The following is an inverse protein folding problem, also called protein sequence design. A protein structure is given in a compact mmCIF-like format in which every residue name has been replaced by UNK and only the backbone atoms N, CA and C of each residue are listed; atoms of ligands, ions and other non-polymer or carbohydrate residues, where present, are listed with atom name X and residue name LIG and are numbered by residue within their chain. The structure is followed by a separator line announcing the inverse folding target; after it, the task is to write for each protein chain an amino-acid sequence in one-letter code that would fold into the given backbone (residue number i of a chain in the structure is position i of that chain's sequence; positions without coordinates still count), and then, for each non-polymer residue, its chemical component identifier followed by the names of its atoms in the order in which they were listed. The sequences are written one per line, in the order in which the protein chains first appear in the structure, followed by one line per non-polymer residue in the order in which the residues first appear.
data_IF_083584875073
#
_entry.id   IF_083584875073
#
_cell.length_a   1.000
_cell.length_b   1.000
_cell.length_c   1.000
_cell.angle_alpha   90.00
_cell.angle_beta   90.00
_cell.angle_gamma   90.00
#
_symmetry.space_group_name_H-M   'P 1'
#
loop_
_entity.id
_entity.type
_entity.pdbx_description
1 polymer ?
#
# COMPACT_ATOMS: atom_id res chain seq x y z
N UNK A 1 1.74 7.92 -28.27
CA UNK A 1 1.92 6.74 -27.27
C UNK A 1 1.61 7.27 -25.83
N UNK A 2 2.74 7.76 -25.55
CA UNK A 2 3.85 7.93 -24.11
C UNK A 2 2.16 8.92 -23.63
N UNK A 3 2.08 9.89 -24.69
CA UNK A 3 0.94 10.83 -23.96
C UNK A 3 -0.80 10.87 -23.71
N UNK A 4 -0.84 9.75 -25.14
CA UNK A 4 -2.01 9.35 -25.03
C UNK A 4 -2.60 7.70 -23.99
N UNK A 5 -1.44 7.13 -23.57
CA UNK A 5 -1.62 6.57 -22.41
C UNK A 5 -1.82 7.05 -20.71
N UNK A 6 -0.90 8.52 -20.76
CA UNK A 6 -0.97 8.77 -19.89
C UNK A 6 -3.07 9.81 -19.69
N UNK A 7 -2.96 10.08 -20.67
CA UNK A 7 -4.53 10.68 -21.25
C UNK A 7 -5.19 9.82 -20.90
N UNK A 8 -5.40 8.62 -20.78
CA UNK A 8 -6.47 7.39 -20.60
C UNK A 8 -6.24 7.27 -19.46
N UNK A 9 -5.34 7.17 -18.32
CA UNK A 9 -5.24 6.74 -16.51
C UNK A 9 -5.78 7.88 -16.42
N UNK A 10 -5.34 9.32 -16.70
CA UNK A 10 -5.67 10.96 -16.10
C UNK A 10 -7.40 11.16 -16.41
N UNK A 11 -7.65 10.70 -17.07
CA UNK A 11 -8.58 11.54 -18.14
C UNK A 11 -8.02 12.57 -18.73
N UNK A 12 -8.67 13.32 -20.38
CA UNK A 12 -8.29 14.73 -21.25
C UNK A 12 -8.01 15.75 -20.29
N UNK A 13 -9.05 15.87 -18.97
CA UNK A 13 -8.87 17.03 -18.13
C UNK A 13 -7.37 17.69 -17.26
N UNK A 14 -7.15 16.52 -16.31
CA UNK A 14 -6.07 16.20 -15.68
C UNK A 14 -4.96 16.38 -16.71
N UNK A 15 -4.61 15.80 -18.11
CA UNK A 15 -3.86 15.16 -18.68
C UNK A 15 -3.01 17.12 -19.53
N UNK A 16 -4.50 17.70 -19.60
CA UNK A 16 -4.38 19.26 -20.24
C UNK A 16 -3.96 19.98 -19.75
N UNK A 17 -4.54 19.93 -18.29
CA UNK A 17 -3.98 20.82 -17.29
C UNK A 17 -2.49 20.45 -16.86
N UNK A 18 -1.84 19.48 -16.89
CA UNK A 18 -0.59 18.65 -16.65
C UNK A 18 0.60 19.39 -17.66
N UNK A 19 0.52 19.04 -19.06
CA UNK A 19 0.58 20.21 -20.15
C UNK A 19 0.86 21.70 -20.20
N UNK A 20 -0.02 22.56 -19.68
CA UNK A 20 -0.54 23.81 -19.88
C UNK A 20 0.44 24.60 -18.43
N UNK A 21 0.11 23.79 -17.41
CA UNK A 21 1.05 23.98 -15.90
C UNK A 21 2.48 24.22 -16.53
N UNK A 22 3.16 23.11 -17.11
CA UNK A 22 4.03 22.63 -17.47
C UNK A 22 4.99 23.45 -19.03
N UNK A 23 3.63 24.04 -19.56
CA UNK A 23 4.19 24.81 -20.81
C UNK A 23 4.12 26.30 -19.82
N UNK A 24 3.66 26.68 -19.22
CA UNK A 24 3.70 28.19 -18.27
C UNK A 24 5.12 28.03 -17.27
N UNK A 25 5.18 26.81 -16.79
CA UNK A 25 6.09 26.85 -16.26
C UNK A 25 7.98 27.23 -17.38
N UNK A 26 7.54 26.49 -18.16
CA UNK A 26 8.77 26.48 -19.08
C UNK A 26 8.66 28.14 -19.87
N UNK A 27 7.58 28.65 -20.42
CA UNK A 27 7.95 29.90 -20.84
C UNK A 27 8.21 30.76 -19.34
N UNK A 28 7.77 30.78 -17.91
CA UNK A 28 7.83 32.09 -17.36
C UNK A 28 9.73 31.08 -16.98
N UNK A 29 9.81 30.14 -17.23
CA UNK A 29 11.85 30.17 -16.72
C UNK A 29 12.71 30.12 -17.66
N UNK A 30 12.14 30.13 -19.05
CA UNK A 30 12.28 31.14 -20.20
C UNK A 30 12.86 32.40 -20.33
N UNK A 31 11.88 32.79 -19.92
CA UNK A 31 11.82 34.79 -19.28
C UNK A 31 12.51 35.02 -18.43
N UNK A 32 12.49 34.73 -17.44
CA UNK A 32 13.27 34.76 -16.21
C UNK A 32 15.59 34.33 -17.00
N UNK A 33 15.19 33.30 -17.08
CA UNK A 33 16.50 32.72 -17.83
C UNK A 33 17.20 33.67 -18.77
N UNK A 34 16.37 34.59 -19.53
CA UNK A 34 16.67 35.18 -21.14
C UNK A 34 17.02 34.32 -21.80
N UNK A 35 16.34 32.82 -21.94
CA UNK A 35 16.89 32.08 -23.19
C UNK A 35 15.54 31.81 -23.72
N UNK A 36 15.84 30.34 -24.57
CA UNK A 36 15.24 29.72 -25.16
C UNK A 36 14.61 28.61 -24.10
N UNK A 37 13.09 28.70 -24.44
CA UNK A 37 12.83 27.68 -23.23
C UNK A 37 12.54 26.05 -24.21
N UNK A 38 13.02 24.67 -23.95
CA UNK A 38 12.69 23.34 -24.99
C UNK A 38 11.51 22.96 -24.33
N UNK A 39 10.90 22.72 -25.21
CA UNK A 39 9.95 21.35 -25.10
C UNK A 39 10.59 20.21 -24.35
N UNK A 40 11.51 19.62 -25.02
CA UNK A 40 12.34 18.83 -24.42
C UNK A 40 12.19 18.59 -22.72
N UNK A 41 12.26 19.58 -22.03
CA UNK A 41 12.39 19.37 -20.55
C UNK A 41 11.27 18.78 -20.21
N UNK A 42 10.18 19.44 -20.66
CA UNK A 42 8.68 19.20 -20.58
C UNK A 42 8.41 18.04 -20.79
N UNK A 43 8.58 17.34 -21.96
CA UNK A 43 8.50 15.91 -22.22
C UNK A 43 9.45 14.84 -21.34
N UNK A 44 10.70 15.38 -20.93
CA UNK A 44 11.25 14.74 -19.89
C UNK A 44 10.73 14.61 -18.46
N UNK A 45 9.84 15.79 -18.03
CA UNK A 45 8.52 15.86 -17.05
C UNK A 45 8.09 14.69 -17.40
N UNK A 46 6.97 14.70 -18.96
CA UNK A 46 5.77 13.45 -19.25
C UNK A 46 6.32 12.22 -19.14
N UNK A 47 7.97 11.82 -19.31
CA UNK A 47 8.15 10.91 -19.53
C UNK A 47 8.31 10.51 -17.80
N UNK A 48 8.90 10.80 -16.69
CA UNK A 48 9.14 10.70 -15.06
C UNK A 48 7.10 10.45 -15.19
N UNK A 49 6.53 11.10 -15.37
CA UNK A 49 5.07 11.09 -15.54
C UNK A 49 4.42 9.50 -15.46
N UNK A 50 5.24 9.07 -16.92
CA UNK A 50 4.49 7.77 -17.03
C UNK A 50 5.51 6.78 -16.87
N UNK A 51 6.62 6.82 -16.20
CA UNK A 51 7.41 5.86 -15.74
C UNK A 51 6.87 5.25 -14.26
N UNK A 52 6.25 6.89 -13.28
CA UNK A 52 5.92 6.49 -12.16
C UNK A 52 4.80 5.82 -12.43
N UNK A 53 3.91 6.10 -13.26
CA UNK A 53 2.59 4.92 -13.44
C UNK A 53 2.63 3.83 -13.66
N UNK A 54 3.71 3.66 -14.87
CA UNK A 54 3.95 2.26 -15.58
C UNK A 54 5.82 1.83 -15.10
N UNK A 55 6.14 1.59 -14.38
CA UNK A 55 7.01 1.19 -13.72
C UNK A 55 7.84 0.07 -14.22
N UNK A 56 6.91 -1.03 -14.65
CA UNK A 56 7.44 -2.50 -14.89
C UNK A 56 7.02 -2.31 -16.48
N UNK A 57 6.50 -1.11 -16.94
CA UNK A 57 6.36 -1.41 -19.02
C UNK A 57 7.52 -1.86 -19.13
N UNK A 58 7.58 -2.54 -20.26
CA UNK A 58 8.43 -3.08 -21.17
C UNK A 58 8.81 -2.33 -22.25
N UNK A 59 9.54 -1.50 -22.77
CA UNK A 59 10.57 -1.18 -23.61
C UNK A 59 10.81 -2.18 -24.84
N UNK A 60 10.85 -2.60 -25.75
CA UNK A 60 11.97 -3.24 -26.57
C UNK A 60 13.04 -2.25 -26.89
N UNK A 61 14.13 -2.45 -26.51
CA UNK A 61 15.36 -1.59 -27.03
C UNK A 61 15.51 -2.68 -28.06
N UNK A 62 15.68 -1.51 -29.72
CA UNK A 62 16.33 -2.42 -30.77
C UNK A 62 15.50 -3.54 -31.34
N UNK A 63 14.43 -3.90 -31.21
CA UNK A 63 13.42 -5.02 -30.84
C UNK A 63 13.91 -6.56 -30.39
N UNK A 64 15.22 -6.09 -29.59
CA UNK A 64 16.17 -7.47 -28.88
C UNK A 64 16.07 -7.20 -27.51
N UNK A 65 15.96 -5.94 -26.57
CA UNK A 65 16.48 -6.39 -25.38
C UNK A 65 14.97 -5.29 -24.13
N UNK A 66 14.10 -6.29 -23.90
CA UNK A 66 13.22 -5.72 -23.15
C UNK A 66 13.41 -4.87 -22.08
N UNK A 67 13.46 -3.35 -21.57
CA UNK A 67 13.83 -2.81 -20.60
C UNK A 67 12.33 -2.08 -19.76
N UNK A 68 12.85 -2.48 -18.72
CA UNK A 68 11.63 -1.73 -18.43
C UNK A 68 11.86 0.01 -17.62
N UNK A 69 10.48 0.53 -17.97
CA UNK A 69 10.67 2.00 -18.14
C UNK A 69 11.35 2.43 -16.70
N UNK A 70 11.47 2.25 -15.65
CA UNK A 70 11.60 2.70 -14.50
C UNK A 70 13.39 2.65 -14.41
N UNK A 71 14.12 2.25 -15.38
CA UNK A 71 15.44 2.04 -15.38
C UNK A 71 15.30 3.39 -16.58
N UNK A 72 15.01 3.35 -17.53
CA UNK A 72 15.07 4.41 -18.42
C UNK A 72 14.83 5.97 -18.02
N UNK A 73 13.68 5.79 -16.74
CA UNK A 73 13.35 7.11 -16.28
C UNK A 73 14.62 7.42 -15.46
N UNK A 74 15.28 6.80 -14.61
CA UNK A 74 16.83 6.66 -14.02
C UNK A 74 17.71 7.15 -15.05
N UNK A 75 17.79 7.05 -16.01
CA UNK A 75 18.75 7.65 -17.11
C UNK A 75 17.88 8.70 -17.09
N UNK A 76 17.02 9.20 -17.47
CA UNK A 76 16.26 10.63 -17.59
C UNK A 76 17.04 11.77 -16.49
N UNK A 77 16.71 10.70 -15.69
CA UNK A 77 17.31 11.86 -14.69
C UNK A 77 18.18 12.10 -14.35
N UNK A 78 19.30 11.08 -14.77
CA UNK A 78 20.51 11.54 -14.80
C UNK A 78 21.14 12.30 -15.27
N UNK A 79 20.42 12.30 -16.94
CA UNK A 79 20.42 13.23 -17.83
C UNK A 79 20.20 15.06 -17.41
N UNK A 80 19.05 14.69 -16.82
CA UNK A 80 18.65 16.21 -16.50
C UNK A 80 19.46 16.82 -15.44
N UNK A 81 20.44 15.83 -13.97
CA UNK A 81 20.75 16.23 -13.14
C UNK A 81 22.57 16.77 -13.76
N UNK A 82 22.76 16.12 -15.03
CA UNK A 82 23.93 16.48 -15.98
C UNK A 82 24.17 17.95 -16.45
N UNK A 83 22.76 17.80 -16.83
CA UNK A 83 22.51 19.77 -17.78
C UNK A 83 22.27 20.72 -16.61
N UNK A 84 21.70 20.15 -15.44
CA UNK A 84 21.72 21.14 -14.31
C UNK A 84 23.28 21.40 -13.95
N UNK A 85 24.00 20.67 -13.80
CA UNK A 85 25.23 21.26 -13.43
C UNK A 85 26.04 21.36 -14.24
N UNK A 86 26.23 21.08 -16.01
CA UNK A 86 26.66 21.76 -17.07
C UNK A 86 26.10 22.79 -17.49
N UNK A 87 24.81 23.04 -17.71
CA UNK A 87 24.04 23.86 -18.53
C UNK A 87 23.78 25.51 -18.01
N UNK A 88 23.56 26.44 -18.86
CA UNK A 88 23.52 27.72 -18.58
C UNK A 88 22.42 27.83 -17.70
N UNK A 89 21.58 29.33 -17.23
CA UNK A 89 21.06 29.40 -15.99
C UNK A 89 19.78 29.46 -16.52
N UNK A 90 19.40 29.31 -17.59
CA UNK A 90 17.81 29.52 -18.55
C UNK A 90 17.74 27.62 -18.00
N UNK A 91 18.52 27.05 -18.56
CA UNK A 91 18.41 25.31 -18.41
C UNK A 91 18.20 25.07 -17.05
N UNK A 92 18.61 25.28 -15.92
CA UNK A 92 18.14 25.17 -14.63
C UNK A 92 17.07 24.96 -14.31
N UNK A 93 16.60 27.13 -14.68
CA UNK A 93 14.98 27.21 -14.11
C UNK A 93 14.21 25.95 -14.94
N UNK A 94 14.19 26.02 -15.71
CA UNK A 94 13.29 25.03 -17.02
C UNK A 94 13.62 23.70 -16.50
N UNK A 95 14.73 22.78 -15.99
CA UNK A 95 14.75 21.89 -15.29
C UNK A 95 14.11 21.50 -14.16
N UNK A 96 14.24 22.66 -13.31
CA UNK A 96 13.57 23.15 -11.98
C UNK A 96 11.47 23.07 -12.26
N UNK A 97 10.89 23.71 -13.09
CA UNK A 97 10.23 24.32 -13.63
C UNK A 97 9.54 22.31 -14.00
N UNK A 98 10.47 22.07 -14.68
CA UNK A 98 9.70 20.50 -15.04
C UNK A 98 9.64 19.85 -13.93
N UNK A 99 10.95 19.54 -12.72
CA UNK A 99 10.25 18.86 -11.47
C UNK A 99 9.05 19.63 -10.91
N UNK A 100 9.29 20.84 -10.40
CA UNK A 100 7.66 21.22 -9.60
C UNK A 100 6.60 20.75 -10.86
N UNK A 101 6.51 20.72 -11.82
CA UNK A 101 4.94 20.18 -12.56
C UNK A 101 4.96 19.37 -12.45
N UNK A 102 5.81 18.12 -12.48
CA UNK A 102 5.96 16.04 -11.97
C UNK A 102 5.26 16.41 -10.25
N UNK A 103 5.80 16.91 -9.28
CA UNK A 103 5.42 17.03 -8.18
C UNK A 103 3.99 17.27 -7.79
N UNK A 104 3.63 18.35 -8.31
CA UNK A 104 2.67 19.33 -7.82
C UNK A 104 1.47 17.77 -8.38
N UNK A 105 1.39 17.08 -9.64
CA UNK A 105 0.50 16.00 -9.68
C UNK A 105 0.79 14.67 -8.94
N UNK A 106 2.21 14.25 -8.42
CA UNK A 106 2.74 13.29 -8.00
C UNK A 106 2.76 13.13 -6.60
N UNK A 107 3.00 14.43 -5.97
CA UNK A 107 3.55 13.88 -5.09
C UNK A 107 3.00 13.87 -3.67
N UNK A 108 1.37 14.11 -3.76
CA UNK A 108 0.67 13.70 -2.87
C UNK A 108 0.09 12.43 -2.70
N UNK A 109 0.12 11.66 -3.91
CA UNK A 109 0.08 10.25 -4.10
C UNK A 109 1.58 9.50 -3.36
N UNK A 110 2.21 9.88 -3.71
CA UNK A 110 3.82 9.42 -3.50
C UNK A 110 3.53 9.69 -1.95
N UNK A 111 3.45 10.52 -1.17
CA UNK A 111 3.50 10.46 0.42
C UNK A 111 2.04 9.99 0.98
N UNK A 112 0.98 9.57 0.25
CA UNK A 112 -0.14 8.83 0.37
C UNK A 112 0.28 7.34 0.60
N UNK A 113 1.34 6.30 -0.46
CA UNK A 113 1.00 5.81 -0.40
C UNK A 113 2.35 4.80 0.46
N UNK A 114 3.40 5.82 0.87
CA UNK A 114 4.38 5.58 1.79
C UNK A 114 3.08 5.44 3.17
N UNK A 115 2.42 7.13 3.45
CA UNK A 115 1.82 6.49 4.87
C UNK A 115 0.94 4.86 5.19
N UNK A 116 0.18 4.90 4.27
CA UNK A 116 -0.59 3.69 3.69
C UNK A 116 0.21 2.37 3.72
N UNK A 117 1.29 2.30 3.24
CA UNK A 117 2.47 0.92 3.46
C UNK A 117 3.17 1.23 4.88
N UNK A 118 3.21 1.71 5.42
CA UNK A 118 3.32 2.28 7.02
C UNK A 118 2.36 1.58 8.05
N UNK A 119 1.46 1.93 7.31
CA UNK A 119 -0.47 1.73 8.28
C UNK A 119 -0.15 0.80 8.00
N UNK A 120 -0.04 0.02 7.20
CA UNK A 120 -0.35 -1.81 6.83
C UNK A 120 0.77 -2.64 7.41
N UNK A 121 1.51 -2.16 7.36
CA UNK A 121 3.13 -3.01 8.51
C UNK A 121 2.93 -2.20 9.78
N UNK A 122 2.05 -1.65 10.25
CA UNK A 122 1.90 -1.77 11.87
C UNK A 122 0.93 -2.08 11.95
N UNK A 123 -0.10 -1.94 10.90
CA UNK A 123 -1.51 -3.32 11.24
C UNK A 123 -1.19 -4.35 11.41
N UNK A 124 0.28 -5.10 10.59
CA UNK A 124 0.70 -6.44 10.36
C UNK A 124 1.33 -6.92 11.48
N UNK A 125 1.83 -5.71 12.14
CA UNK A 125 2.91 -5.79 13.42
C UNK A 125 1.60 -6.17 14.66
N UNK A 126 0.91 -5.09 14.53
CA UNK A 126 -0.06 -4.94 15.76
C UNK A 126 -1.62 -6.19 15.58
N UNK A 127 -1.56 -7.11 14.38
CA UNK A 127 -2.47 -8.21 14.60
C UNK A 127 -1.22 -9.88 14.72
N UNK A 128 -0.42 -9.17 14.47
CA UNK A 128 0.72 -10.74 15.23
C UNK A 128 1.04 -10.63 16.56
N UNK A 129 1.02 -9.56 17.42
CA UNK A 129 1.13 -9.44 18.73
C UNK A 129 0.00 -9.04 19.15
N UNK A 130 -1.05 -8.92 19.04
CA UNK A 130 -2.70 -9.01 19.20
C UNK A 130 -3.34 -10.55 18.76
N UNK A 131 -2.66 -11.14 18.52
CA UNK A 131 -3.41 -13.00 17.67
C UNK A 131 -4.41 -13.09 18.83
N UNK A 132 -5.65 -12.94 18.35
CA UNK A 132 -6.90 -13.57 19.22
C UNK A 132 -6.42 -14.68 19.88
N UNK A 133 -6.24 -15.13 21.66
CA UNK A 133 -6.05 -16.63 22.04
C UNK A 133 -6.97 -17.41 21.64
N UNK A 134 -6.66 -18.38 20.83
CA UNK A 134 -7.75 -19.34 20.57
C UNK A 134 -8.36 -19.80 21.53
N UNK A 135 -9.74 -19.53 21.21
CA UNK A 135 -10.71 -19.78 21.98
C UNK A 135 -11.00 -21.47 21.96
N UNK A 136 -10.57 -22.22 22.67
CA UNK A 136 -11.31 -23.44 22.97
C UNK A 136 -12.51 -23.66 23.28
N UNK A 137 -13.35 -24.01 22.16
CA UNK A 137 -15.05 -24.41 22.65
C UNK A 137 -15.29 -25.52 22.98
N UNK A 138 -14.29 -26.28 23.99
CA UNK A 138 -14.53 -27.54 24.63
C UNK A 138 -13.48 -27.87 25.70
N UNK A 139 -14.09 -27.11 26.81
CA UNK A 139 -13.03 -28.00 27.60
C UNK A 139 -13.81 -28.25 28.80
N UNK A 140 -12.90 -29.07 29.64
CA UNK A 140 -13.48 -30.34 30.61
C UNK A 140 -13.72 -29.81 31.92
N UNK A 141 -14.73 -29.41 32.15
CA UNK A 141 -14.67 -28.71 33.52
C UNK A 141 -14.36 -29.44 34.62
N UNK A 142 -13.85 -31.29 34.68
CA UNK A 142 -13.23 -31.45 35.42
C UNK A 142 -11.16 -31.69 35.43
N UNK A 143 -11.25 -32.13 34.80
CA UNK A 143 -9.60 -32.27 34.07
C UNK A 143 -9.03 -31.64 33.57
N UNK A 144 -9.64 -30.29 32.89
CA UNK A 144 -9.41 -29.12 32.28
C UNK A 144 -8.93 -29.89 30.63
N UNK A 145 -8.65 -30.98 29.74
CA UNK A 145 -8.65 -31.38 28.35
C UNK A 145 -9.41 -30.46 27.66
N UNK A 146 -9.03 -30.38 26.71
CA UNK A 146 -9.80 -29.41 25.25
C UNK A 146 -9.16 -30.11 24.26
N UNK A 147 -10.12 -30.04 23.30
CA UNK A 147 -10.08 -30.74 21.99
C UNK A 147 -8.61 -30.72 21.54
N UNK A 148 -7.38 -29.59 21.53
CA UNK A 148 -6.27 -29.45 21.10
C UNK A 148 -5.21 -30.55 21.89
N UNK A 149 -5.67 -30.58 23.48
CA UNK A 149 -4.56 -31.45 23.81
C UNK A 149 -4.67 -32.96 23.77
N UNK A 150 -6.56 -33.52 23.50
CA UNK A 150 -6.35 -34.65 22.96
C UNK A 150 -7.83 -34.53 22.04
N UNK A 151 -7.21 -34.73 20.76
CA UNK A 151 -7.42 -34.66 19.53
C UNK A 151 -8.91 -35.65 19.15
N UNK A 152 -8.99 -36.87 19.45
CA UNK A 152 -9.66 -38.04 19.22
C UNK A 152 -10.48 -37.80 20.61
N UNK A 153 -10.64 -37.10 21.76
CA UNK A 153 -11.55 -37.49 22.46
C UNK A 153 -12.58 -36.80 22.17
N UNK A 154 -14.06 -37.08 22.08
CA UNK A 154 -15.28 -36.88 22.47
C UNK A 154 -15.72 -35.61 23.49
N UNK A 155 -15.81 -34.33 23.40
CA UNK A 155 -16.66 -33.37 24.48
C UNK A 155 -18.02 -33.41 24.19
N UNK A 156 -18.46 -33.82 25.29
CA UNK A 156 -20.06 -33.37 25.30
C UNK A 156 -20.12 -32.66 26.56
N UNK A 157 -21.78 -32.19 26.08
CA UNK A 157 -22.54 -31.84 27.53
C UNK A 157 -23.59 -32.53 28.31
N UNK A 158 -23.45 -32.04 29.60
CA UNK A 158 -24.09 -33.39 30.37
C UNK A 158 -25.87 -32.65 30.40
N UNK A 159 -26.93 -32.94 30.68
CA UNK A 159 -28.10 -32.72 30.21
C UNK A 159 -28.60 -32.84 31.64
N UNK A 160 -28.26 -32.85 32.79
CA UNK A 160 -28.49 -32.49 34.07
C UNK A 160 -28.10 -31.71 34.70
N UNK A 161 -26.72 -30.66 34.14
CA UNK A 161 -26.42 -30.07 34.90
C UNK A 161 -26.66 -28.54 34.74
N UNK A 162 -26.93 -27.49 35.18
CA UNK A 162 -27.18 -26.10 35.43
C UNK A 162 -25.78 -25.50 34.67
N UNK A 163 -26.14 -24.13 33.60
CA UNK A 163 -25.10 -24.08 32.77
C UNK A 163 -24.21 -24.95 31.50
N UNK A 164 -23.36 -24.30 30.45
CA UNK A 164 -22.45 -24.74 30.04
C UNK A 164 -21.21 -25.52 30.28
N UNK A 165 -21.54 -26.61 30.75
CA UNK A 165 -20.03 -27.45 31.38
C UNK A 165 -20.22 -28.40 30.36
N UNK A 166 -18.84 -28.67 29.78
CA UNK A 166 -18.32 -29.76 28.37
C UNK A 166 -17.76 -30.65 29.61
N UNK A 167 -17.80 -31.95 29.52
CA UNK A 167 -17.08 -33.03 29.75
C UNK A 167 -16.69 -33.80 28.66
N UNK A 168 -15.39 -34.41 28.96
CA UNK A 168 -14.70 -35.04 28.12
C UNK A 168 -15.60 -36.69 28.10
N UNK A 169 -15.51 -37.69 27.54
CA UNK A 169 -15.90 -38.88 27.57
C UNK A 169 -15.84 -39.70 28.74
N UNK A 170 -14.49 -39.79 29.31
CA UNK A 170 -13.88 -40.25 31.15
C UNK A 170 -14.29 -39.66 31.88
N UNK A 171 -15.39 -38.24 31.94
CA UNK A 171 -15.60 -37.53 32.80
C UNK A 171 -17.37 -37.28 32.95
N UNK A 172 -17.43 -37.76 31.51
CA UNK A 172 -19.08 -37.27 31.66
C UNK A 172 -20.21 -38.14 32.27
N UNK A 173 -19.75 -39.13 32.69
CA UNK A 173 -20.51 -40.24 33.17
C UNK A 173 -20.41 -40.30 34.68
N UNK A 174 -19.01 -39.79 35.24
CA UNK A 174 -18.55 -39.64 36.68
C UNK A 174 -17.97 -38.35 37.25
N UNK A 175 -19.06 -37.70 36.84
CA UNK A 175 -19.18 -36.37 37.21
C UNK A 175 -19.69 -36.39 38.76
N UNK A 176 -20.10 -35.15 39.63
CA UNK A 176 -21.25 -34.49 40.17
C UNK A 176 -21.47 -33.48 39.37
N UNK A 177 -23.30 -33.29 39.53
CA UNK A 177 -23.63 -32.28 38.94
C UNK A 177 -24.07 -31.13 39.29
N UNK A 178 -22.99 -30.24 38.32
CA UNK A 178 -23.46 -28.72 39.22
C UNK A 178 -25.00 -28.18 39.35
N UNK A 179 -25.81 -27.72 40.58
CA UNK A 179 -27.02 -27.18 40.13
C UNK A 179 -26.55 -25.74 40.34
N UNK A 180 -27.80 -25.30 40.39
CA UNK A 180 -27.28 -23.82 40.79
C UNK A 180 -27.89 -23.54 42.08
N UNK A 181 -27.74 -23.79 42.94
CA UNK A 181 -28.58 -23.52 44.10
C UNK A 181 -29.59 -21.73 44.40
N UNK A 182 -31.08 -21.99 43.78
CA UNK A 182 -31.66 -20.96 43.77
C UNK A 182 -31.77 -20.75 45.10
N UNK A 183 -31.13 -20.01 46.16
CA UNK A 183 -31.53 -19.92 47.83
C UNK A 183 -30.43 -18.80 48.23
N UNK A 184 -30.03 -17.76 47.01
CA UNK A 184 -29.52 -16.73 47.83
C UNK A 184 -29.69 -15.11 46.39
N UNK A 185 -31.12 -15.04 45.77
CA UNK A 185 -31.01 -14.03 45.59
C UNK A 185 -32.88 -13.32 46.00
N UNK A 186 -32.48 -13.37 47.53
CA UNK A 186 -33.66 -12.03 48.08
C UNK A 186 -33.13 -11.52 49.16
N UNK A 187 -32.08 -10.24 49.30
CA UNK A 187 -31.94 -9.56 49.68
C UNK A 187 -31.17 -8.21 49.23
#
# INVERSE_FOLDING_TARGET
MLGSALEQEWGSFKFNIYYLTGIIGTIIAAFLGGGIGYAEYLNMSLFLAFAYIYPNYELMLFFVLPLKVKYLALIDVLLLLKDFIGGPFTIKLVIIAAFINFFLFFGKDMLSHVNTRKKVVNNRKNFKDNRPKVIYIYRCSICGATEKSHPNMEFRYCSKCDGHHAYCSEHLLNHEHIKEDKASENK
#
